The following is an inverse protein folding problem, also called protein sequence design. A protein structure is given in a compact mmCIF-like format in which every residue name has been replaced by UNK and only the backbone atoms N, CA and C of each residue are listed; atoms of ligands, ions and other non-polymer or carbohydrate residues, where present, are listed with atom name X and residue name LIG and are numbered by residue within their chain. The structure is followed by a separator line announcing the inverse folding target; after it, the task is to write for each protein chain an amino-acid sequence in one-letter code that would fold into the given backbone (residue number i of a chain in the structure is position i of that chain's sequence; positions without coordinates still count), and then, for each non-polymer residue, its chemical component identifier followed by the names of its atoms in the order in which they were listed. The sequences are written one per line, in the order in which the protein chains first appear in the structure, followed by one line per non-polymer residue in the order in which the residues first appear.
data_IF_757710351890
#
_entry.id   IF_757710351890
#
_cell.length_a   1.000
_cell.length_b   1.000
_cell.length_c   1.000
_cell.angle_alpha   90.00
_cell.angle_beta   90.00
_cell.angle_gamma   90.00
#
_symmetry.space_group_name_H-M   'P 1'
#
loop_
_entity.id
_entity.type
_entity.pdbx_description
1 polymer ?
#
# COMPACT_ATOMS: atom_id res chain seq x y z
N UNK A 1 5.01 -6.60 12.56
CA UNK A 1 3.81 -6.77 12.73
C UNK A 1 3.35 -6.06 14.12
N UNK A 2 3.86 -6.54 14.82
CA UNK A 2 3.42 -6.11 16.45
C UNK A 2 3.09 -4.85 16.45
N UNK A 3 4.09 -4.45 16.00
CA UNK A 3 4.19 -3.04 16.40
C UNK A 3 3.50 -2.02 15.07
N UNK A 4 2.87 -2.66 13.66
CA UNK A 4 1.75 -1.85 13.14
C UNK A 4 0.69 -1.88 14.18
N UNK A 5 0.51 -3.38 14.85
CA UNK A 5 -1.38 -3.11 15.60
C UNK A 5 -1.22 -2.30 16.66
N UNK A 6 -0.34 -1.51 17.09
CA UNK A 6 0.00 -0.59 18.13
C UNK A 6 -0.30 0.59 17.82
N UNK A 7 -0.64 0.95 16.54
CA UNK A 7 -0.41 2.51 15.79
C UNK A 7 -1.91 2.58 16.34
N UNK A 8 -2.14 3.50 16.61
CA UNK A 8 -3.54 4.79 17.02
C UNK A 8 -3.95 5.25 15.88
N UNK A 9 -3.78 5.63 14.57
CA UNK A 9 -4.08 6.05 13.00
C UNK A 9 -3.26 5.16 12.10
N UNK A 10 -3.87 5.80 10.94
CA UNK A 10 -3.25 4.92 10.05
C UNK A 10 -1.95 5.87 9.45
N UNK A 11 -2.12 7.69 9.66
CA UNK A 11 -0.88 7.96 9.49
C UNK A 11 0.42 7.17 9.97
N UNK A 12 0.30 7.13 11.30
CA UNK A 12 1.26 6.73 12.03
C UNK A 12 1.64 5.36 11.31
N UNK A 13 0.52 4.24 10.96
CA UNK A 13 1.41 3.56 10.27
C UNK A 13 2.03 3.37 9.45
N UNK A 14 1.43 4.41 8.33
CA UNK A 14 2.03 5.11 7.33
C UNK A 14 3.69 5.32 7.64
N UNK A 15 3.86 6.37 8.19
CA UNK A 15 4.71 6.96 8.91
C UNK A 15 5.74 5.24 9.28
N UNK A 16 5.43 4.50 10.06
CA UNK A 16 6.04 3.77 10.70
C UNK A 16 6.94 2.72 9.67
N UNK A 17 5.79 2.24 8.43
CA UNK A 17 5.59 1.50 7.59
C UNK A 17 7.01 2.11 6.73
N UNK A 18 7.51 2.98 6.75
CA UNK A 18 8.86 4.33 5.61
C UNK A 18 9.91 3.58 6.13
N UNK A 19 9.96 3.80 7.58
CA UNK A 19 11.00 3.07 8.04
C UNK A 19 11.32 1.18 8.40
N UNK A 20 10.46 0.56 7.58
CA UNK A 20 10.65 -0.74 7.46
C UNK A 20 12.04 -1.19 6.61
N UNK A 21 12.44 -2.35 6.70
CA UNK A 21 13.70 -3.14 5.91
C UNK A 21 13.13 -3.87 4.81
N UNK A 22 13.55 -4.24 3.33
CA UNK A 22 13.09 -4.28 2.36
C UNK A 22 12.15 -6.40 2.64
N UNK A 23 13.09 -7.03 3.71
CA UNK A 23 12.42 -8.03 4.52
C UNK A 23 11.40 -8.08 5.19
N UNK A 24 11.70 -7.06 6.34
CA UNK A 24 10.00 -6.66 6.87
C UNK A 24 8.82 -6.21 6.05
N UNK A 25 9.00 -5.40 4.91
CA UNK A 25 8.22 -5.08 4.18
C UNK A 25 7.19 -6.42 3.11
N UNK A 26 7.84 -7.22 3.13
CA UNK A 26 7.63 -8.56 2.35
C UNK A 26 6.26 -9.04 3.48
N UNK A 27 6.16 -8.94 4.83
CA UNK A 27 5.34 -9.67 5.49
C UNK A 27 4.22 -8.44 5.38
N UNK A 28 3.99 -7.72 4.78
CA UNK A 28 2.46 -6.66 4.22
C UNK A 28 1.91 -7.66 3.20
N UNK A 29 2.66 -7.67 2.44
CA UNK A 29 2.43 -8.56 0.73
C UNK A 29 2.11 -9.61 1.74
N UNK A 30 2.20 -10.52 1.81
CA UNK A 30 1.64 -12.15 2.26
C UNK A 30 0.82 -12.07 3.49
N UNK A 31 0.34 -11.30 4.48
CA UNK A 31 -0.72 -11.21 5.08
C UNK A 31 -1.64 -10.28 3.67
N UNK A 32 -1.54 -9.99 2.99
CA UNK A 32 -2.44 -9.29 2.32
C UNK A 32 -2.94 -10.55 1.24
N UNK A 33 -2.15 -11.28 0.43
CA UNK A 33 -2.31 -12.35 -0.46
C UNK A 33 -3.11 -13.31 1.02
N UNK A 34 -2.91 -13.76 2.00
CA UNK A 34 -4.09 -14.58 2.64
C UNK A 34 -5.34 -14.00 2.84
N UNK A 35 -5.47 -12.90 3.07
CA UNK A 35 -6.76 -11.73 3.08
C UNK A 35 -7.63 -12.09 1.54
N UNK A 36 -6.85 -12.26 0.65
CA UNK A 36 -7.44 -11.71 -0.65
C UNK A 36 -8.84 -12.17 -1.19
N UNK A 37 -8.93 -13.94 -0.18
CA UNK A 37 -10.50 -14.09 -0.60
C UNK A 37 -11.40 -13.87 0.68
N UNK A 38 -10.96 -13.98 1.90
CA UNK A 38 -11.30 -13.60 3.35
C UNK A 38 -11.59 -12.86 3.58
N UNK A 39 -10.90 -11.48 3.56
CA UNK A 39 -10.98 -10.31 3.77
C UNK A 39 -10.17 -9.25 2.66
N UNK A 40 -10.92 -8.97 1.49
CA UNK A 40 -10.70 -8.13 0.08
C UNK A 40 -10.30 -6.83 1.05
N UNK A 41 -11.05 -6.09 1.80
CA UNK A 41 -10.94 -5.19 2.07
C UNK A 41 -9.34 -4.68 3.17
N UNK A 42 -8.96 -5.37 3.76
CA UNK A 42 -7.99 -5.97 4.40
C UNK A 42 -6.90 -6.07 3.64
N UNK A 43 -6.64 -6.97 2.81
CA UNK A 43 -5.91 -7.37 1.65
C UNK A 43 -5.78 -6.20 1.29
N UNK A 44 -6.45 -5.55 0.20
CA UNK A 44 -6.59 -4.02 -0.35
C UNK A 44 -5.89 -3.11 0.44
N UNK A 45 -5.88 -2.66 1.77
CA UNK A 45 -5.81 -1.91 2.42
C UNK A 45 -3.78 -1.85 2.81
N UNK A 46 -3.76 -3.53 3.23
CA UNK A 46 -2.41 -3.45 3.39
C UNK A 46 -1.37 -3.59 2.32
N UNK A 47 -1.61 -4.20 1.25
CA UNK A 47 -0.78 -4.00 -0.30
C UNK A 47 -0.42 -2.66 -0.21
N UNK A 48 -1.90 -1.88 -0.23
CA UNK A 48 -1.72 -0.42 -0.17
C UNK A 48 -0.74 0.59 0.64
N UNK A 49 -0.53 0.18 2.08
CA UNK A 49 0.24 0.37 3.02
C UNK A 49 2.01 -0.04 2.97
N UNK A 50 1.69 -1.13 2.12
CA UNK A 50 3.19 -1.46 1.23
C UNK A 50 3.82 -0.17 0.30
N UNK A 51 2.90 0.27 -0.56
CA UNK A 51 3.28 1.65 -1.25
C UNK A 51 4.16 2.58 -0.64
N UNK A 52 3.69 2.56 0.74
CA UNK A 52 4.67 3.76 1.77
C UNK A 52 5.96 2.95 1.81
N UNK A 53 6.21 1.89 2.15
CA UNK A 53 7.82 1.39 2.41
C UNK A 53 8.57 1.64 1.17
N UNK A 54 8.31 1.86 -0.17
CA UNK A 54 9.18 2.26 -1.31
C UNK A 54 10.02 1.28 -1.84
N UNK A 55 9.52 0.03 -1.15
CA UNK A 55 10.57 -1.05 -2.26
C UNK A 55 9.77 -2.12 -2.92
N UNK A 56 10.66 -1.89 -4.33
CA UNK A 56 9.96 -3.02 -5.07
C UNK A 56 9.41 -4.09 -4.36
N UNK A 57 8.42 -4.56 -5.05
CA UNK A 57 7.72 -6.10 -4.47
C UNK A 57 9.12 -7.04 -4.55
N UNK A 58 8.83 -8.20 -3.67
CA UNK A 58 9.37 -9.75 -4.04
C UNK A 58 9.38 -9.96 -5.50
N UNK A 59 10.32 -10.75 -6.58
CA UNK A 59 10.09 -11.77 -7.36
C UNK A 59 8.84 -12.21 -7.65
N UNK A 60 7.95 -13.17 -6.05
CA UNK A 60 7.15 -14.19 -6.08
C UNK A 60 5.66 -12.98 -6.07
N UNK A 61 5.63 -12.02 -5.92
CA UNK A 61 4.95 -11.13 -6.01
C UNK A 61 4.71 -9.97 -6.59
N UNK A 62 5.81 -9.65 -8.13
CA UNK A 62 5.78 -8.86 -9.21
C UNK A 62 3.87 -9.27 -10.04
N UNK A 63 3.65 -10.19 -9.97
CA UNK A 63 3.07 -10.55 -11.08
C UNK A 63 1.28 -10.27 -10.37
N UNK A 64 1.22 -10.59 -9.09
CA UNK A 64 0.13 -10.48 -8.06
C UNK A 64 -0.39 -9.14 -7.95
N UNK A 65 0.86 -8.21 -7.92
CA UNK A 65 0.62 -7.08 -6.49
C UNK A 65 0.09 -6.48 -6.88
N UNK A 66 -0.49 -6.29 -8.45
CA UNK A 66 -1.31 -5.29 -9.01
C UNK A 66 -2.93 -5.89 -9.01
N UNK A 67 -2.91 -7.31 -8.60
CA UNK A 67 -4.17 -7.80 -8.17
C UNK A 67 -4.78 -7.73 -6.82
N UNK A 68 -3.02 -7.11 -5.95
CA UNK A 68 -3.66 -7.21 -4.47
C UNK A 68 -4.22 -5.44 -4.51
N UNK A 69 -3.84 -4.79 -4.72
CA UNK A 69 -3.84 -3.86 -5.21
C UNK A 69 -5.55 -3.10 -5.09
N UNK A 70 -5.87 -1.95 -4.55
CA UNK A 70 -7.38 -2.04 -4.77
C UNK A 70 -7.08 -0.99 -6.21
N UNK A 71 -8.26 -1.00 -7.34
CA UNK A 71 -8.85 -0.73 -8.69
C UNK A 71 -8.38 0.60 -8.67
N UNK A 72 -9.07 1.40 -7.60
CA UNK A 72 -9.12 2.90 -6.86
C UNK A 72 -8.45 3.57 -6.07
N UNK A 73 -7.85 4.98 -5.84
CA UNK A 73 -7.52 5.08 -4.83
C UNK A 73 -8.48 5.44 -3.70
N UNK A 74 -8.29 5.03 -2.42
CA UNK A 74 -9.23 4.99 -1.50
C UNK A 74 -9.72 6.50 -0.92
N UNK A 75 -10.76 7.19 -1.16
CA UNK A 75 -11.31 8.70 -1.01
C UNK A 75 -10.57 9.03 0.53
N UNK A 76 -11.09 8.16 1.63
CA UNK A 76 -10.28 8.43 2.90
C UNK A 76 -8.58 8.65 2.90
N UNK A 77 -8.15 8.21 1.68
CA UNK A 77 -6.38 8.29 2.11
C UNK A 77 -6.00 9.32 0.61
N UNK A 78 -6.89 9.98 0.05
CA UNK A 78 -6.72 11.03 -0.98
C UNK A 78 -5.47 12.12 -0.27
N UNK A 79 -5.91 12.27 0.84
CA UNK A 79 -4.26 13.63 1.40
C UNK A 79 -2.88 12.76 1.20
N UNK A 80 -2.78 11.53 0.84
CA UNK A 80 -1.69 10.38 0.95
C UNK A 80 -1.10 10.21 0.14
N UNK A 81 -2.26 10.70 -1.38
CA UNK A 81 -1.63 9.77 -2.26
C UNK A 81 -0.78 10.85 -2.93
N UNK A 82 -1.26 12.45 -3.43
CA UNK A 82 0.31 13.03 -3.49
C UNK A 82 1.49 12.92 -3.52
N UNK A 83 1.72 12.49 -2.39
CA UNK A 83 3.23 12.39 -1.73
C UNK A 83 3.63 10.85 -1.84
N UNK A 84 2.55 9.87 -1.56
CA UNK A 84 2.93 8.18 -2.02
C UNK A 84 3.74 8.51 -3.13
N UNK A 85 2.76 9.11 -4.38
CA UNK A 85 3.20 9.06 -5.85
C UNK A 85 4.62 9.43 -6.01
N UNK A 86 4.84 11.36 -5.48
CA UNK A 86 5.99 11.81 -5.84
C UNK A 86 7.17 10.99 -4.97
N UNK A 87 6.21 10.30 -3.77
CA UNK A 87 8.38 9.61 -3.13
C UNK A 87 8.75 8.51 -4.02
N UNK A 88 7.61 8.11 -4.94
CA UNK A 88 8.13 7.22 -5.70
C UNK A 88 8.70 7.25 -6.90
N UNK A 89 8.17 8.49 -7.67
CA UNK A 89 8.97 9.28 -8.46
C UNK A 89 10.84 9.77 -8.03
N UNK A 90 10.44 10.32 -7.24
CA UNK A 90 12.12 10.51 -6.36
C UNK A 90 13.08 9.07 -6.21
N UNK A 91 12.33 8.04 -5.86
CA UNK A 91 12.95 6.86 -5.53
C UNK A 91 13.76 6.09 -6.60
N UNK A 92 12.84 6.12 -7.80
CA UNK A 92 13.26 5.65 -9.56
C UNK A 92 14.17 6.85 -9.97
N UNK A 93 14.23 8.14 -9.68
CA UNK A 93 15.00 9.09 -10.03
C UNK A 93 16.64 8.54 -9.54
N UNK A 94 16.12 8.78 -8.40
CA UNK A 94 17.95 8.44 -7.98
C UNK A 94 18.80 7.15 -7.28
N UNK A 95 18.29 6.24 -7.44
CA UNK A 95 18.75 4.68 -7.71
C UNK A 95 19.21 4.30 -9.07
N UNK A 96 20.44 4.04 -8.99
CA UNK A 96 21.37 3.97 -10.34
C UNK A 96 21.76 2.77 -10.17
N UNK A 97 20.94 1.41 -9.72
CA UNK A 97 21.62 0.21 -9.52
C UNK A 97 20.36 -0.55 -11.10
N UNK A 98 20.22 -1.79 -11.02
CA UNK A 98 19.84 -2.71 -12.12
C UNK A 98 18.52 -3.25 -11.64
N UNK A 99 17.52 -2.68 -10.24
CA UNK A 99 16.47 -2.35 -9.87
C UNK A 99 15.87 -1.58 -10.59
N UNK A 100 15.98 -0.20 -11.59
CA UNK A 100 15.76 0.75 -11.89
C UNK A 100 13.99 0.21 -13.17
N UNK A 101 14.10 -0.73 -13.26
CA UNK A 101 13.55 -0.98 -14.43
C UNK A 101 12.21 -1.64 -13.38
N UNK A 102 12.54 -2.10 -12.68
CA UNK A 102 10.87 -3.24 -11.57
C UNK A 102 10.60 -1.15 -11.47
N UNK A 103 11.45 -0.68 -10.56
CA UNK A 103 10.77 0.16 -9.71
C UNK A 103 9.93 1.47 -11.13
N UNK A 104 11.07 1.63 -12.12
CA UNK A 104 10.06 2.18 -13.48
C UNK A 104 8.42 1.55 -13.75
N UNK A 105 8.43 0.35 -14.13
CA UNK A 105 7.11 -0.46 -14.31
C UNK A 105 6.37 -0.16 -13.06
N UNK A 106 6.93 -0.07 -11.72
CA UNK A 106 5.71 -0.03 -10.71
C UNK A 106 5.16 1.71 -10.40
N UNK A 107 5.96 2.57 -11.09
CA UNK A 107 6.08 4.47 -10.98
C UNK A 107 5.08 4.26 -12.25
N UNK A 108 4.79 3.53 -13.16
CA UNK A 108 3.99 3.43 -14.67
C UNK A 108 2.82 3.34 -13.92
N UNK A 109 2.87 2.24 -13.13
CA UNK A 109 1.63 1.28 -12.93
C UNK A 109 0.72 2.04 -11.99
N UNK A 110 1.58 2.99 -11.33
CA UNK A 110 1.04 3.13 -10.23
C UNK A 110 0.29 4.92 -10.43
N UNK A 111 1.23 5.10 -11.57
CA UNK A 111 0.76 6.69 -12.46
C UNK A 111 -0.86 6.26 -13.46
N UNK A 112 -0.37 5.33 -13.92
CA UNK A 112 -1.87 4.49 -14.99
C UNK A 112 -3.09 4.96 -13.73
N UNK A 113 -2.77 3.83 -12.52
CA UNK A 113 -4.15 3.86 -12.13
C UNK A 113 -4.55 5.02 -10.73
N UNK A 114 -3.48 5.24 -10.47
CA UNK A 114 -3.64 6.24 -9.29
C UNK A 114 -3.60 8.18 -10.07
N UNK A 115 -3.16 8.31 -11.02
CA UNK A 115 -2.92 9.79 -11.13
C UNK A 115 -4.21 10.82 -11.05
N UNK A 116 -5.30 10.05 -11.14
CA UNK A 116 -6.52 11.20 -10.98
C UNK A 116 -6.98 10.94 -9.69
N UNK A 117 -7.72 11.37 -8.68
CA UNK A 117 -8.34 11.88 -7.55
C UNK A 117 -8.93 10.44 -7.43
N UNK A 118 -9.39 10.00 -5.75
CA UNK A 118 -10.38 9.27 -5.76
C UNK A 118 -11.90 8.93 -6.19
N UNK A 119 -12.35 8.28 -6.96
CA UNK A 119 -13.73 8.42 -7.33
C UNK A 119 -14.67 7.66 -5.99
N UNK A 120 -15.90 8.39 -5.89
CA UNK A 120 -16.80 8.59 -4.83
C UNK A 120 -17.34 7.40 -5.35
N UNK A 121 -17.15 6.34 -5.95
CA UNK A 121 -17.84 5.05 -6.23
C UNK A 121 -16.85 3.81 -5.72
N UNK A 122 -16.72 2.76 -5.59
CA UNK A 122 -16.18 1.45 -5.16
C UNK A 122 -15.95 1.10 -3.73
N UNK A 123 -15.09 -0.31 -3.10
CA UNK A 123 -15.58 -0.72 -2.44
C UNK A 123 -14.62 -0.03 -1.15
N UNK A 124 -14.41 1.49 -1.16
CA UNK A 124 -13.89 2.26 -0.01
C UNK A 124 -14.82 3.65 -0.35
N UNK A 125 -15.91 3.56 -1.11
CA UNK A 125 -16.40 5.00 -1.08
C UNK A 125 -17.06 4.84 0.06
N UNK A 126 -17.04 6.20 0.44
CA UNK A 126 -18.03 6.82 1.74
C UNK A 126 -17.51 6.32 2.65
N UNK A 127 -16.49 5.73 2.85
CA UNK A 127 -15.97 5.14 4.27
C UNK A 127 -15.02 6.39 5.06
N UNK A 128 -15.18 6.32 6.22
CA UNK A 128 -14.34 7.53 6.63
C UNK A 128 -12.93 7.16 6.96
N UNK A 129 -11.95 7.67 7.25
CA UNK A 129 -10.35 7.81 7.59
C UNK A 129 -10.46 6.57 8.91
N UNK A 130 -11.26 6.76 9.96
CA UNK A 130 -11.05 5.91 11.44
C UNK A 130 -11.83 4.65 11.10
N UNK A 131 -12.79 4.43 9.97
CA UNK A 131 -13.02 3.12 9.10
C UNK A 131 -12.44 2.34 8.73
N UNK A 132 -11.13 2.63 8.00
CA UNK A 132 -10.45 2.48 7.05
C UNK A 132 -9.21 2.05 8.14
N UNK A 133 -9.15 2.41 9.19
CA UNK A 133 -8.09 2.43 9.91
C UNK A 133 -8.57 1.36 10.69
N UNK A 134 -9.85 1.40 11.20
CA UNK A 134 -10.50 0.18 11.61
C UNK A 134 -10.49 -1.20 10.89
N UNK A 135 -10.82 -1.46 9.92
CA UNK A 135 -10.41 -2.53 9.05
C UNK A 135 -9.00 -2.93 9.19
N UNK A 136 -8.05 -2.10 8.94
CA UNK A 136 -6.60 -2.17 9.11
C UNK A 136 -6.15 -2.75 10.53
N UNK A 137 -6.61 -2.30 11.48
CA UNK A 137 -6.74 -2.66 12.94
C UNK A 137 -7.00 -3.85 13.06
N UNK A 138 -8.02 -4.49 12.81
CA UNK A 138 -9.16 -5.54 12.65
C UNK A 138 -8.63 -6.62 12.49
N UNK A 139 -7.82 -6.65 11.00
CA UNK A 139 -7.29 -7.81 10.31
C UNK A 139 -6.35 -7.70 11.26
N UNK A 140 -5.51 -6.37 11.49
CA UNK A 140 -4.00 -6.91 11.82
C UNK A 140 -3.98 -7.69 13.17
N UNK A 141 -5.33 -7.45 14.19
CA UNK A 141 -5.67 -8.13 15.63
C UNK A 141 -5.66 -9.85 15.16
N UNK A 142 -6.18 -10.04 14.15
CA UNK A 142 -6.58 -11.69 14.25
C UNK A 142 -4.75 -12.84 13.13
N UNK A 143 -3.85 -11.78 12.93
CA UNK A 143 -2.33 -12.29 12.74
C UNK A 143 -1.81 -12.86 13.93
#
# INVERSE_FOLDING_TARGET
MIALRTKKSLVLMVEYVKTWEPGQSRLLLLASREWRKTNPAASQLVALLFLFTLHSPPWDFVIEFPDLLPATWPPALEPLRKGCLTSWSQVVRTDGTSDATMRKSMLSMLEQRYSKPAPEQGLFAGMLPADVFAVLRSAMMQL
#
